data_IF_771938304836
#
_entry.id   IF_771938304836
#
_cell.length_a   1.000
_cell.length_b   1.000
_cell.length_c   1.000
_cell.angle_alpha   90.00
_cell.angle_beta   90.00
_cell.angle_gamma   90.00
#
_symmetry.space_group_name_H-M   'P 1'
#
loop_
_entity.id
_entity.type
_entity.pdbx_description
1 polymer ?
#
# COMPACT_ATOMS: atom_id res chain seq x y z
N UNK A 1 -4.23 14.29 -22.78
CA UNK A 1 -3.52 13.68 -22.64
C UNK A 1 -3.00 14.03 -21.15
N UNK A 2 -3.92 13.84 -19.90
CA UNK A 2 -3.35 14.73 -18.93
C UNK A 2 -4.58 13.88 -17.56
N UNK A 3 -5.25 12.56 -17.54
CA UNK A 3 -5.77 12.40 -16.57
C UNK A 3 -5.43 10.65 -16.01
N UNK A 4 -4.84 10.17 -16.98
CA UNK A 4 -4.26 8.22 -17.10
C UNK A 4 -2.43 9.06 -16.56
N UNK A 5 -1.72 9.81 -16.33
CA UNK A 5 -0.43 9.83 -15.78
C UNK A 5 -0.85 10.27 -13.84
N UNK A 6 -1.90 10.75 -13.70
CA UNK A 6 -2.22 10.92 -12.24
C UNK A 6 -2.98 9.51 -11.92
N UNK A 7 -3.83 9.09 -12.88
CA UNK A 7 -4.13 7.87 -12.04
C UNK A 7 -3.13 6.35 -12.36
N UNK A 8 -2.17 6.85 -13.06
CA UNK A 8 -0.49 5.67 -12.89
C UNK A 8 -0.20 5.74 -11.78
N UNK A 9 0.25 6.99 -11.12
CA UNK A 9 1.11 7.27 -10.19
C UNK A 9 0.50 7.04 -8.69
N UNK A 10 -1.35 7.12 -8.98
CA UNK A 10 -2.28 6.85 -7.56
C UNK A 10 -2.18 5.18 -7.87
N UNK A 11 -2.05 4.34 -8.92
CA UNK A 11 -1.83 2.72 -8.63
C UNK A 11 -0.77 2.34 -8.49
N UNK A 12 0.40 3.20 -8.46
CA UNK A 12 2.11 3.15 -7.83
C UNK A 12 1.69 3.09 -6.48
N UNK A 13 1.43 4.64 -5.52
CA UNK A 13 1.37 4.36 -4.29
C UNK A 13 0.37 3.42 -3.70
N UNK A 14 -0.57 2.96 -4.42
CA UNK A 14 -1.25 1.98 -3.72
C UNK A 14 -0.08 0.82 -3.52
N UNK A 15 0.42 0.38 -4.71
CA UNK A 15 0.75 -0.86 -4.84
C UNK A 15 2.31 -0.71 -3.46
N UNK A 16 2.95 0.27 -3.67
CA UNK A 16 3.91 1.11 -2.55
C UNK A 16 3.52 0.63 -1.40
N UNK A 17 2.24 0.98 -0.73
CA UNK A 17 1.64 0.87 0.17
C UNK A 17 1.30 -0.80 0.76
N UNK A 18 0.85 -1.48 -0.14
CA UNK A 18 0.62 -3.02 -0.52
C UNK A 18 2.08 -3.61 0.11
N UNK A 19 3.05 -3.16 -0.89
CA UNK A 19 4.21 -4.16 -0.38
C UNK A 19 4.70 -3.71 1.25
N UNK A 20 4.65 -2.53 1.82
CA UNK A 20 4.80 -2.41 2.88
C UNK A 20 4.09 -2.79 4.02
N UNK A 21 2.95 -3.02 3.61
CA UNK A 21 2.08 -4.28 4.62
C UNK A 21 2.86 -5.73 4.09
N UNK A 22 3.05 -6.07 2.82
CA UNK A 22 3.50 -7.58 3.39
C UNK A 22 4.68 -7.46 4.25
N UNK A 23 5.76 -6.65 3.64
CA UNK A 23 7.01 -6.74 4.51
C UNK A 23 7.07 -6.61 5.95
N UNK A 24 5.43 -5.67 6.35
CA UNK A 24 5.26 -5.66 7.67
C UNK A 24 4.38 -7.33 8.74
N UNK A 25 4.56 -8.28 7.36
CA UNK A 25 3.84 -9.79 7.65
C UNK A 25 2.05 -9.39 7.65
N UNK A 26 1.42 -8.80 7.06
CA UNK A 26 0.17 -8.85 6.37
C UNK A 26 -0.33 -8.92 5.12
N UNK A 27 -1.44 -10.23 5.74
CA UNK A 27 -1.76 -10.88 4.32
C UNK A 27 -2.27 -9.91 3.42
N UNK A 28 -1.97 -10.01 1.93
CA UNK A 28 -3.13 -9.09 1.08
C UNK A 28 -3.75 -10.47 -0.23
N UNK A 29 -5.34 -10.37 0.24
CA UNK A 29 -5.77 -11.36 -0.99
C UNK A 29 -6.81 -10.57 -1.35
N UNK A 30 -6.30 -10.71 -3.16
CA UNK A 30 -7.15 -10.26 -4.17
C UNK A 30 -8.62 -11.17 -4.01
N UNK A 31 -9.46 -9.71 -3.68
CA UNK A 31 -10.93 -11.10 -3.51
C UNK A 31 -11.55 -10.63 -4.70
N UNK A 32 -11.64 -9.71 -5.60
CA UNK A 32 -12.10 -9.48 -7.19
C UNK A 32 -11.15 -8.65 -7.88
N UNK A 33 -11.98 -8.50 -9.06
CA UNK A 33 -11.38 -7.53 -10.03
C UNK A 33 -12.52 -7.03 -11.52
N UNK A 34 -13.12 -5.84 -11.22
CA UNK A 34 -14.02 -5.05 -11.80
C UNK A 34 -13.39 -4.50 -13.13
N UNK A 35 -13.14 -5.06 -14.29
CA UNK A 35 -12.54 -3.67 -15.30
C UNK A 35 -10.93 -3.59 -14.49
N UNK A 36 -10.57 -2.40 -14.56
CA UNK A 36 -9.18 -2.10 -14.10
C UNK A 36 -9.46 -2.13 -12.63
N UNK A 37 -10.51 -2.12 -12.02
CA UNK A 37 -10.47 -1.73 -10.15
C UNK A 37 -10.26 -3.03 -9.71
N UNK A 38 -9.23 -3.18 -8.72
CA UNK A 38 -8.80 -4.21 -7.49
C UNK A 38 -9.84 -4.17 -6.56
N UNK A 39 -9.99 -5.22 -6.24
CA UNK A 39 -10.46 -5.41 -4.44
C UNK A 39 -9.77 -6.14 -3.70
N UNK A 40 -9.36 -5.60 -2.88
CA UNK A 40 -8.10 -6.57 -2.21
C UNK A 40 -8.88 -5.93 -0.37
N UNK A 41 -8.44 -6.91 0.00
CA UNK A 41 -8.51 -7.38 1.54
C UNK A 41 -7.20 -7.47 2.35
N UNK A 42 -6.83 -6.68 3.56
CA UNK A 42 -5.85 -6.74 4.20
C UNK A 42 -5.87 -7.40 5.89
N UNK A 43 -5.34 -8.50 6.37
CA UNK A 43 -5.52 -8.96 7.41
C UNK A 43 -4.52 -9.39 7.99
N UNK A 44 -3.89 -9.67 9.17
CA UNK A 44 -3.62 -10.07 10.14
C UNK A 44 -3.53 -9.91 11.48
N UNK A 45 -2.03 -10.24 12.17
CA UNK A 45 -2.21 -9.45 13.72
C UNK A 45 -2.27 -8.33 13.89
N UNK A 46 -2.49 -7.72 15.12
CA UNK A 46 -2.43 -6.69 15.34
C UNK A 46 -0.74 -6.20 15.53
N UNK A 47 0.09 -7.20 15.95
CA UNK A 47 1.44 -6.43 16.01
C UNK A 47 2.09 -6.93 14.72
N UNK A 48 1.60 -7.15 13.47
CA UNK A 48 1.96 -6.77 11.98
C UNK A 48 1.38 -5.54 11.74
N UNK A 49 0.48 -5.09 12.22
CA UNK A 49 -0.15 -3.90 12.14
C UNK A 49 1.09 -2.89 12.69
N UNK A 50 1.30 -3.08 13.82
CA UNK A 50 2.17 -1.74 14.54
C UNK A 50 3.46 -2.15 13.83
N UNK A 51 3.88 -3.38 13.35
CA UNK A 51 5.05 -3.10 12.41
C UNK A 51 5.26 -2.18 10.99
N UNK A 52 3.68 -2.55 10.07
CA UNK A 52 3.40 -1.14 9.54
C UNK A 52 3.01 -0.11 9.70
N UNK A 53 2.80 0.24 10.64
CA UNK A 53 2.56 1.85 11.61
C UNK A 53 4.52 2.69 11.72
N UNK A 54 4.81 1.64 11.91
CA UNK A 54 6.27 1.71 12.72
C UNK A 54 6.82 2.18 11.24
N UNK A 55 7.09 1.34 10.17
CA UNK A 55 7.75 1.39 9.10
C UNK A 55 7.14 3.07 8.54
N UNK A 56 5.87 2.98 7.94
CA UNK A 56 4.76 3.68 7.17
C UNK A 56 5.45 5.21 7.66
N UNK A 57 5.71 5.28 9.04
CA UNK A 57 6.27 6.70 9.88
C UNK A 57 7.98 6.66 9.46
N UNK A 58 8.47 5.51 9.63
CA UNK A 58 9.94 5.86 9.35
C UNK A 58 10.38 6.18 7.58
N UNK A 59 9.46 6.08 6.88
CA UNK A 59 9.33 6.12 5.58
C UNK A 59 8.57 7.56 5.18
N UNK A 60 7.67 8.18 5.85
CA UNK A 60 7.31 9.49 6.06
C UNK A 60 8.35 10.48 6.29
N UNK A 61 9.16 9.94 7.22
CA UNK A 61 10.32 10.94 8.11
C UNK A 61 11.69 10.87 7.47
N UNK A 62 12.44 9.97 6.31
CA UNK A 62 12.87 9.36 5.60
C UNK A 62 12.40 10.80 4.74
N UNK A 63 11.20 10.52 3.77
CA UNK A 63 10.96 11.87 2.31
C UNK A 63 10.67 13.05 2.94
N UNK A 64 10.38 13.23 4.50
CA UNK A 64 10.68 14.89 4.94
C UNK A 64 12.16 15.70 4.65
N UNK A 65 13.20 14.30 5.30
CA UNK A 65 14.62 14.84 4.88
C UNK A 65 15.34 14.40 3.14
N UNK A 66 14.67 14.12 2.79
CA UNK A 66 15.25 13.98 1.04
C UNK A 66 14.96 15.60 0.65
#
# INVERSE_FOLDING_TARGET
MSDYATKDAHDSEVDEILELARQAGLLITLDGQIGRQKYQSVAGSVNALLRFVEALRADIADQETA
#
